data_IF_399383047146
#
_entry.id   IF_399383047146
#
_cell.length_a   1.000
_cell.length_b   1.000
_cell.length_c   1.000
_cell.angle_alpha   90.00
_cell.angle_beta   90.00
_cell.angle_gamma   90.00
#
_symmetry.space_group_name_H-M   'P 1'
#
loop_
_entity.id
_entity.type
_entity.pdbx_description
1 polymer ?
#
# COMPACT_ATOMS: atom_id res chain seq x y z
N UNK A 1 -3.17 -25.62 -19.76
CA UNK A 1 -4.04 -25.93 -20.96
C UNK A 1 -5.56 -26.22 -20.08
N UNK A 2 -6.54 -26.47 -20.81
CA UNK A 2 -8.46 -27.17 -20.30
C UNK A 2 -7.71 -28.58 -20.51
N UNK A 3 -7.14 -29.45 -20.88
CA UNK A 3 -6.31 -30.79 -20.69
C UNK A 3 -5.99 -31.32 -19.69
N UNK A 4 -5.13 -30.46 -18.82
CA UNK A 4 -4.28 -30.94 -17.88
C UNK A 4 -5.49 -31.13 -16.81
N UNK A 5 -5.02 -31.97 -15.84
CA UNK A 5 -5.63 -32.18 -14.55
C UNK A 5 -6.22 -31.15 -14.34
N UNK A 6 -5.27 -30.17 -13.90
CA UNK A 6 -6.36 -29.39 -13.05
C UNK A 6 -7.12 -28.44 -13.88
N UNK A 7 -6.49 -27.85 -14.89
CA UNK A 7 -7.16 -26.99 -16.28
C UNK A 7 -8.72 -27.61 -16.36
N UNK A 8 -8.65 -29.59 -16.58
CA UNK A 8 -10.14 -29.71 -16.81
C UNK A 8 -10.95 -29.82 -15.61
N UNK A 9 -9.94 -29.75 -14.13
CA UNK A 9 -10.84 -29.09 -12.75
C UNK A 9 -11.76 -27.97 -12.80
N UNK A 10 -10.31 -27.11 -13.26
CA UNK A 10 -11.34 -25.01 -13.19
C UNK A 10 -12.03 -25.06 -14.63
N UNK A 11 -11.92 -26.00 -15.53
CA UNK A 11 -12.93 -26.24 -16.82
C UNK A 11 -14.41 -26.27 -16.38
N UNK A 12 -14.26 -27.43 -15.40
CA UNK A 12 -15.80 -28.36 -14.74
C UNK A 12 -16.28 -27.00 -13.85
N UNK A 13 -15.11 -26.27 -13.01
CA UNK A 13 -16.12 -25.37 -12.07
C UNK A 13 -16.46 -24.23 -13.18
N UNK A 14 -16.61 -24.04 -14.09
CA UNK A 14 -17.14 -23.08 -15.20
C UNK A 14 -15.83 -21.83 -15.73
N UNK A 15 -14.68 -22.14 -15.40
CA UNK A 15 -13.70 -21.58 -16.13
C UNK A 15 -12.88 -22.30 -16.57
N UNK A 16 -13.50 -22.63 -18.35
CA UNK A 16 -12.57 -23.35 -19.40
C UNK A 16 -10.68 -22.37 -19.64
N UNK A 17 -10.98 -20.93 -19.93
CA UNK A 17 -10.11 -20.54 -20.19
C UNK A 17 -9.28 -19.91 -18.93
N UNK A 18 -7.93 -19.87 -19.27
CA UNK A 18 -6.54 -19.08 -18.18
C UNK A 18 -6.86 -18.23 -17.72
N UNK A 19 -6.60 -18.14 -16.43
CA UNK A 19 -6.91 -16.88 -15.66
C UNK A 19 -6.18 -15.80 -16.15
N UNK A 20 -4.69 -15.82 -17.13
CA UNK A 20 -4.33 -14.93 -17.39
C UNK A 20 -2.75 -14.71 -16.26
N UNK A 21 -2.54 -15.25 -15.29
CA UNK A 21 -1.54 -14.96 -14.50
C UNK A 21 -0.46 -13.93 -15.35
N UNK A 22 -0.14 -13.07 -14.54
CA UNK A 22 1.15 -12.24 -15.33
C UNK A 22 1.92 -12.71 -14.09
N UNK A 23 2.02 -12.63 -12.76
CA UNK A 23 2.53 -12.04 -11.44
C UNK A 23 3.03 -13.84 -10.82
N UNK A 24 4.12 -14.03 -10.42
CA UNK A 24 3.77 -14.91 -8.85
C UNK A 24 4.80 -14.16 -7.58
N UNK A 25 4.40 -14.54 -6.78
CA UNK A 25 5.50 -14.25 -5.78
C UNK A 25 6.21 -15.69 -5.15
N UNK A 26 7.10 -15.86 -4.70
CA UNK A 26 8.09 -16.99 -4.64
C UNK A 26 8.23 -16.66 -2.73
N UNK A 27 7.62 -17.76 -2.26
CA UNK A 27 7.74 -17.51 -1.09
C UNK A 27 7.18 -16.54 0.13
N UNK A 28 6.89 -16.26 1.01
CA UNK A 28 6.04 -15.26 1.97
C UNK A 28 7.00 -14.84 3.13
N UNK A 29 7.16 -13.71 3.67
CA UNK A 29 8.37 -13.36 4.54
C UNK A 29 9.86 -14.09 4.73
N UNK A 30 10.32 -14.97 3.71
CA UNK A 30 11.33 -15.37 3.81
C UNK A 30 12.49 -14.71 3.77
N UNK A 31 13.64 -15.48 4.64
CA UNK A 31 14.74 -15.10 5.05
C UNK A 31 15.79 -16.14 5.25
N UNK A 32 16.85 -15.30 5.06
CA UNK A 32 18.56 -16.25 5.50
C UNK A 32 18.83 -16.51 4.45
N UNK A 33 20.41 -16.98 4.38
CA UNK A 33 20.76 -17.22 2.81
C UNK A 33 20.54 -18.41 2.06
N UNK A 34 19.51 -18.85 2.84
CA UNK A 34 19.09 -20.09 1.66
C UNK A 34 18.04 -19.99 0.66
N UNK A 35 17.76 -18.34 1.19
CA UNK A 35 16.24 -18.27 0.16
C UNK A 35 16.76 -17.63 -1.33
N UNK A 36 17.56 -16.87 -1.15
CA UNK A 36 18.41 -16.34 -2.42
C UNK A 36 18.40 -17.37 -3.36
N UNK A 37 19.08 -18.36 -3.06
CA UNK A 37 19.43 -19.80 -3.98
C UNK A 37 18.16 -20.26 -4.16
N UNK A 38 17.48 -20.61 -3.55
CA UNK A 38 15.98 -21.37 -3.29
C UNK A 38 15.32 -20.38 -4.90
N UNK A 39 15.35 -19.00 -4.68
CA UNK A 39 14.88 -18.54 -5.70
C UNK A 39 15.10 -18.19 -6.58
N UNK A 40 16.54 -18.22 -7.02
CA UNK A 40 17.52 -18.29 -8.38
C UNK A 40 16.59 -19.08 -8.93
N UNK A 41 16.71 -20.94 -8.03
CA UNK A 41 16.45 -22.07 -8.69
C UNK A 41 14.68 -21.60 -9.61
N UNK A 42 14.15 -21.24 -8.77
CA UNK A 42 12.48 -21.33 -9.03
C UNK A 42 12.65 -20.06 -10.57
N UNK A 43 13.15 -19.05 -9.88
CA UNK A 43 12.95 -17.68 -11.01
C UNK A 43 13.82 -18.29 -12.21
N UNK A 44 14.52 -19.34 -12.61
CA UNK A 44 14.99 -19.52 -13.71
C UNK A 44 14.18 -20.93 -14.09
N UNK A 45 13.85 -21.87 -13.44
CA UNK A 45 12.80 -22.46 -14.23
C UNK A 45 11.44 -21.81 -14.37
N UNK A 46 11.01 -21.02 -13.97
CA UNK A 46 9.19 -20.32 -14.27
C UNK A 46 10.11 -19.70 -15.57
N UNK A 47 10.79 -18.66 -15.77
CA UNK A 47 11.61 -18.17 -16.92
C UNK A 47 11.23 -18.93 -18.53
N UNK A 48 12.49 -19.53 -17.69
CA UNK A 48 11.72 -21.29 -18.91
C UNK A 48 11.09 -21.36 -19.57
N UNK A 49 10.10 -21.48 -18.78
CA UNK A 49 8.58 -22.17 -19.25
C UNK A 49 7.51 -20.51 -19.82
N UNK A 50 7.17 -19.72 -18.69
CA UNK A 50 6.98 -18.58 -18.83
C UNK A 50 7.88 -17.44 -18.72
N UNK A 51 8.55 -16.69 -19.55
CA UNK A 51 9.29 -15.82 -20.00
C UNK A 51 9.03 -14.12 -19.56
N UNK A 52 7.25 -14.53 -19.68
CA UNK A 52 7.02 -12.82 -19.28
C UNK A 52 6.41 -12.77 -17.70
N UNK A 53 6.72 -13.94 -17.24
CA UNK A 53 6.39 -14.32 -15.87
C UNK A 53 7.17 -13.17 -14.98
N UNK A 54 6.35 -12.54 -14.64
CA UNK A 54 7.29 -11.53 -13.69
C UNK A 54 7.02 -12.05 -12.33
N UNK A 55 8.42 -11.74 -12.01
CA UNK A 55 8.78 -12.82 -10.27
C UNK A 55 8.58 -11.42 -8.92
N UNK A 56 7.94 -12.12 -8.22
CA UNK A 56 8.32 -11.38 -7.15
C UNK A 56 8.84 -11.92 -6.18
N UNK A 57 10.27 -11.18 -5.28
CA UNK A 57 10.75 -12.16 -4.28
C UNK A 57 10.57 -10.73 -3.04
N UNK A 58 10.94 -11.68 -1.64
CA UNK A 58 10.60 -10.99 -0.30
C UNK A 58 11.81 -10.77 0.06
N UNK A 59 11.93 -9.63 0.47
CA UNK A 59 12.50 -8.81 1.45
C UNK A 59 12.41 -9.12 3.04
N UNK A 60 11.76 -10.12 3.39
CA UNK A 60 12.38 -10.99 4.50
C UNK A 60 10.97 -9.92 5.30
N UNK A 61 10.55 -10.54 6.53
CA UNK A 61 9.00 -9.74 7.79
C UNK A 61 9.88 -8.74 8.08
N UNK A 62 10.91 -7.68 7.94
CA UNK A 62 10.63 -6.59 8.72
C UNK A 62 11.06 -5.28 6.81
N UNK A 63 10.23 -4.09 7.60
CA UNK A 63 10.81 -3.04 6.78
C UNK A 63 12.13 -2.60 6.90
N UNK A 64 13.06 -2.81 7.71
CA UNK A 64 14.88 -2.49 8.05
C UNK A 64 15.35 -3.61 8.43
N UNK A 65 17.17 -3.56 8.94
CA UNK A 65 17.43 -3.88 9.76
C UNK A 65 18.10 -5.13 9.06
N UNK A 66 18.92 -6.34 9.60
CA UNK A 66 19.86 -6.92 9.06
C UNK A 66 19.54 -7.91 7.32
N UNK A 67 18.13 -8.50 8.24
CA UNK A 67 17.04 -9.42 7.00
C UNK A 67 17.32 -8.55 5.84
N UNK A 68 16.36 -7.54 6.09
CA UNK A 68 15.97 -6.52 4.93
C UNK A 68 17.38 -6.10 4.10
N UNK A 69 18.31 -6.03 4.59
CA UNK A 69 19.93 -4.87 4.15
C UNK A 69 20.43 -6.29 3.17
N UNK A 70 20.21 -7.02 3.76
CA UNK A 70 20.72 -8.44 3.24
C UNK A 70 20.32 -8.82 2.09
N UNK A 71 18.79 -9.24 1.45
CA UNK A 71 17.63 -9.73 1.36
C UNK A 71 17.74 -8.82 -0.04
N UNK A 72 17.41 -7.37 -0.23
CA UNK A 72 17.40 -6.50 -1.16
C UNK A 72 18.21 -6.26 -2.20
N UNK A 73 19.56 -6.19 -2.06
CA UNK A 73 20.89 -6.24 -2.80
C UNK A 73 20.69 -8.35 -3.56
N UNK A 74 20.51 -9.04 -2.59
CA UNK A 74 19.97 -10.51 -3.22
C UNK A 74 18.77 -10.84 -4.30
N UNK A 75 17.83 -9.65 -4.44
CA UNK A 75 16.31 -9.78 -4.82
C UNK A 75 17.02 -8.89 -6.39
N UNK A 76 17.91 -7.34 -6.25
CA UNK A 76 18.78 -7.32 -7.40
C UNK A 76 19.62 -8.04 -8.31
N UNK A 77 20.19 -8.35 -7.67
CA UNK A 77 21.00 -9.26 -8.13
C UNK A 77 20.66 -10.72 -9.04
N UNK A 78 19.27 -11.43 -8.33
CA UNK A 78 18.71 -12.28 -9.24
C UNK A 78 17.89 -11.76 -10.05
N UNK A 79 17.09 -10.67 -9.91
CA UNK A 79 16.79 -9.94 -10.92
C UNK A 79 15.46 -10.25 -10.89
N UNK A 80 14.66 -10.08 -9.64
CA UNK A 80 13.24 -10.47 -9.63
C UNK A 80 12.74 -8.91 -9.87
N UNK A 81 11.42 -9.51 -10.54
CA UNK A 81 10.44 -7.57 -10.86
C UNK A 81 10.05 -6.83 -9.68
N UNK A 82 9.75 -7.51 -8.84
CA UNK A 82 8.84 -6.92 -7.90
C UNK A 82 9.86 -7.48 -6.33
N UNK A 83 10.09 -6.60 -5.50
CA UNK A 83 10.20 -6.76 -4.30
C UNK A 83 9.37 -6.53 -3.23
N UNK A 84 8.21 -7.84 -2.33
CA UNK A 84 7.76 -7.88 -1.43
C UNK A 84 8.13 -7.34 -0.16
N UNK A 85 7.79 -5.94 0.03
CA UNK A 85 8.13 -5.52 1.36
C UNK A 85 6.94 -5.19 2.27
N UNK A 86 7.30 -5.86 3.69
CA UNK A 86 6.68 -5.93 4.85
C UNK A 86 6.18 -4.85 6.02
N UNK A 87 5.66 -4.13 6.57
CA UNK A 87 6.01 -2.91 7.44
C UNK A 87 4.61 -3.39 8.44
N UNK A 88 4.80 -3.84 9.56
CA UNK A 88 4.38 -3.70 10.65
C UNK A 88 4.80 -2.91 11.52
N UNK A 89 4.58 -1.40 11.50
CA UNK A 89 5.31 -0.66 12.41
C UNK A 89 4.17 0.21 13.18
N UNK A 90 5.19 0.74 14.65
CA UNK A 90 4.28 2.18 14.82
C UNK A 90 3.75 3.07 13.81
N UNK A 91 3.10 4.33 14.12
CA UNK A 91 2.35 5.31 13.53
C UNK A 91 3.83 6.29 13.93
N UNK A 92 4.65 6.53 14.47
CA UNK A 92 5.99 7.55 14.36
C UNK A 92 6.66 6.88 12.89
N UNK A 93 6.80 5.76 12.79
CA UNK A 93 7.51 4.86 11.64
C UNK A 93 7.07 5.31 10.24
N UNK A 94 5.53 5.23 9.85
CA UNK A 94 4.83 5.55 8.96
C UNK A 94 5.17 7.24 8.77
N UNK A 95 4.79 7.82 9.56
CA UNK A 95 5.05 9.47 9.51
C UNK A 95 6.35 9.94 8.99
N UNK A 96 7.68 9.31 9.47
CA UNK A 96 9.00 9.24 9.30
C UNK A 96 9.53 8.55 7.73
N UNK A 97 8.43 7.91 7.56
CA UNK A 97 8.38 7.25 6.62
C UNK A 97 8.06 7.29 4.79
N UNK A 98 7.25 8.60 5.01
CA UNK A 98 6.17 9.20 3.85
C UNK A 98 7.55 9.58 2.65
N UNK A 99 8.86 9.55 3.15
CA UNK A 99 9.96 9.99 2.25
C UNK A 99 10.46 8.55 1.61
N UNK A 100 10.21 7.47 1.88
CA UNK A 100 10.85 6.10 1.89
C UNK A 100 11.77 5.74 0.47
N UNK A 101 10.31 5.91 -0.75
CA UNK A 101 10.87 5.68 -2.08
C UNK A 101 11.45 6.46 -2.81
N UNK A 102 11.44 7.78 -2.19
CA UNK A 102 12.25 9.39 -3.04
C UNK A 102 13.32 8.73 -3.77
N UNK A 103 14.37 7.92 -3.21
CA UNK A 103 15.77 7.89 -3.28
C UNK A 103 15.80 6.04 -4.00
N UNK A 104 14.80 5.50 -3.74
CA UNK A 104 14.52 4.22 -4.83
C UNK A 104 15.62 4.52 -6.08
N UNK A 105 15.96 3.59 -6.62
CA UNK A 105 16.61 3.25 -7.73
C UNK A 105 15.37 3.17 -8.83
N UNK A 106 14.94 4.00 -9.98
CA UNK A 106 14.14 3.56 -10.79
C UNK A 106 14.23 2.79 -11.43
N UNK A 107 15.68 2.08 -11.77
CA UNK A 107 16.05 0.80 -12.97
C UNK A 107 15.87 -0.06 -11.94
N UNK A 108 15.90 -0.44 -10.97
CA UNK A 108 15.95 -1.43 -10.37
C UNK A 108 14.55 -2.53 -10.34
N UNK A 109 14.44 -3.54 -9.69
CA UNK A 109 13.16 -4.10 -9.05
C UNK A 109 12.16 -2.86 -8.68
N UNK A 110 10.81 -3.07 -9.21
CA UNK A 110 9.64 -2.48 -8.38
C UNK A 110 9.33 -2.83 -7.22
N UNK A 111 8.30 -1.94 -6.00
CA UNK A 111 7.99 -2.58 -4.81
C UNK A 111 6.40 -2.76 -4.70
N UNK A 112 6.44 -4.04 -4.14
CA UNK A 112 5.08 -4.87 -3.71
C UNK A 112 5.11 -4.25 -2.46
N UNK A 113 4.46 -3.26 -1.78
CA UNK A 113 4.27 -3.42 -0.23
C UNK A 113 3.06 -3.92 0.07
N UNK A 114 3.65 -5.88 0.07
CA UNK A 114 2.49 -6.69 0.45
C UNK A 114 1.73 -6.34 1.62
N UNK A 115 2.49 -6.26 2.83
CA UNK A 115 1.50 -6.40 4.00
C UNK A 115 1.97 -5.58 4.73
N UNK A 116 1.13 -4.52 5.45
CA UNK A 116 1.59 -3.19 6.40
C UNK A 116 0.10 -2.82 6.76
N UNK A 117 0.92 -2.88 8.17
CA UNK A 117 -0.33 -1.84 9.26
C UNK A 117 0.06 -1.19 10.30
N UNK A 118 -0.21 0.06 10.35
CA UNK A 118 0.50 1.11 11.69
C UNK A 118 -0.63 0.13 12.84
N UNK A 119 0.65 -0.25 13.85
CA UNK A 119 0.65 -0.67 14.98
C UNK A 119 0.59 0.58 16.24
N UNK A 120 -0.69 0.74 17.07
CA UNK A 120 0.03 1.35 17.73
C UNK A 120 0.51 1.20 19.56
N UNK A 121 1.78 1.21 19.66
CA UNK A 121 3.03 0.51 20.32
C UNK A 121 3.09 1.92 21.65
N UNK A 122 3.27 1.00 22.95
CA UNK A 122 3.40 -0.10 23.59
C UNK A 122 1.65 -0.25 23.94
N UNK A 123 0.88 0.11 23.48
CA UNK A 123 -0.80 0.13 24.46
C UNK A 123 -1.61 -0.94 23.60
N UNK A 124 -0.96 -1.41 22.67
CA UNK A 124 -2.21 -2.52 22.19
C UNK A 124 -2.00 -1.98 20.57
N UNK A 125 -2.15 -3.02 20.12
CA UNK A 125 -2.39 -3.16 18.27
C UNK A 125 -3.89 -2.83 18.33
N UNK A 126 -4.09 -1.50 17.85
CA UNK A 126 -5.59 -1.54 17.34
C UNK A 126 -5.72 -0.04 16.25
N UNK A 127 -6.87 -0.91 15.68
CA UNK A 127 -7.28 0.10 14.27
C UNK A 127 -7.64 1.52 14.78
N UNK A 128 -7.36 2.66 15.38
CA UNK A 128 -7.37 3.75 15.54
C UNK A 128 -7.49 5.01 14.72
N UNK A 129 -7.81 5.88 14.98
CA UNK A 129 -7.61 7.01 13.96
C UNK A 129 -6.16 7.59 13.92
N UNK A 130 -5.31 7.17 15.06
CA UNK A 130 -3.65 7.98 14.46
C UNK A 130 -2.87 6.54 14.12
N UNK A 131 -3.38 5.56 13.58
CA UNK A 131 -3.17 4.39 12.78
C UNK A 131 -3.50 4.77 11.73
N UNK A 132 -4.65 5.35 11.37
CA UNK A 132 -4.92 5.29 9.75
C UNK A 132 -4.27 6.67 9.26
N UNK A 133 -4.35 7.72 10.05
CA UNK A 133 -3.99 8.79 9.56
C UNK A 133 -2.48 8.71 9.37
N UNK A 134 -1.39 8.12 10.06
CA UNK A 134 -0.13 7.88 9.51
C UNK A 134 0.17 6.63 8.74
N UNK A 135 -1.23 5.85 8.26
CA UNK A 135 -1.14 4.80 7.21
C UNK A 135 -1.29 6.02 6.05
N UNK A 136 -2.58 6.97 6.37
CA UNK A 136 -2.50 8.18 5.32
C UNK A 136 -1.17 8.67 4.83
N UNK A 137 -0.46 9.00 5.89
CA UNK A 137 0.87 9.74 5.29
C UNK A 137 1.70 9.55 4.49
N UNK A 138 1.69 7.94 5.22
CA UNK A 138 2.81 7.01 3.88
C UNK A 138 2.05 6.96 2.98
N UNK A 139 0.92 6.28 2.72
CA UNK A 139 0.79 6.49 1.34
C UNK A 139 0.49 7.32 0.19
N UNK A 140 0.53 8.59 0.68
CA UNK A 140 0.91 9.48 0.13
C UNK A 140 2.42 9.46 -0.92
N UNK A 141 3.45 9.28 -0.33
CA UNK A 141 4.76 8.19 -0.58
C UNK A 141 4.67 7.37 -1.56
N UNK A 142 4.03 6.27 -1.73
CA UNK A 142 3.62 5.25 -2.14
C UNK A 142 2.91 6.19 -3.62
N UNK A 143 1.80 6.60 -3.38
CA UNK A 143 1.31 7.15 -4.52
C UNK A 143 2.64 8.03 -5.58
N UNK A 144 3.33 9.02 -4.65
CA UNK A 144 3.75 9.70 -5.09
C UNK A 144 4.92 9.01 -6.05
N UNK A 145 5.72 7.91 -5.80
CA UNK A 145 6.48 7.28 -6.10
C UNK A 145 5.74 5.74 -6.56
N UNK A 146 4.74 6.07 -7.75
CA UNK A 146 3.83 4.94 -7.94
C UNK A 146 4.78 4.44 -9.70
N UNK A 147 6.17 5.03 -9.97
CA UNK A 147 7.04 4.49 -10.92
C UNK A 147 8.08 3.59 -10.14
N UNK A 148 7.93 3.36 -8.65
CA UNK A 148 8.92 2.17 -7.83
C UNK A 148 7.95 1.55 -6.91
N UNK A 149 6.79 1.88 -6.91
CA UNK A 149 5.80 1.11 -5.74
C UNK A 149 4.92 0.67 -7.00
N UNK A 150 4.92 -0.36 -6.96
CA UNK A 150 3.78 -0.42 -7.89
C UNK A 150 2.57 -1.68 -7.53
N UNK A 151 2.54 -2.02 -6.40
CA UNK A 151 1.26 -2.64 -5.78
C UNK A 151 1.34 -2.66 -3.94
N UNK A 152 0.67 -1.77 -3.63
CA UNK A 152 0.32 -2.28 -2.14
C UNK A 152 -0.77 -2.88 -1.43
N UNK A 153 -1.05 -3.39 -0.48
CA UNK A 153 -2.54 -4.45 0.15
C UNK A 153 -1.55 -3.73 1.68
N UNK A 154 -2.69 -3.72 2.05
CA UNK A 154 -3.03 -3.90 3.56
C UNK A 154 -3.39 -5.27 4.37
N UNK A 155 -2.51 -5.45 5.23
CA UNK A 155 -2.65 -6.81 5.73
C UNK A 155 -2.81 -6.85 7.61
N UNK A 156 -3.66 -7.76 8.00
CA UNK A 156 -4.47 -8.60 7.75
C UNK A 156 -5.73 -8.12 7.61
N UNK A 157 -6.82 -8.88 6.86
CA UNK A 157 -8.03 -8.16 5.82
C UNK A 157 -9.32 -8.41 7.09
N UNK A 158 -9.24 -9.47 7.89
CA UNK A 158 -10.61 -9.42 8.15
C UNK A 158 -10.31 -10.32 9.66
N UNK A 159 -11.04 -10.26 10.60
CA UNK A 159 -11.17 -10.59 12.10
C UNK A 159 -12.50 -11.06 12.37
N UNK A 160 -12.32 -12.16 13.15
CA UNK A 160 -13.72 -12.18 13.73
C UNK A 160 -13.94 -11.90 15.01
N UNK A 161 -14.48 -11.10 15.70
CA UNK A 161 -14.33 -10.77 17.15
C UNK A 161 -14.15 -11.62 18.35
N UNK A 162 -14.44 -13.01 18.38
CA UNK A 162 -14.49 -13.90 19.30
C UNK A 162 -13.84 -14.91 18.87
N UNK A 163 -12.70 -14.74 17.64
CA UNK A 163 -11.75 -15.82 17.00
C UNK A 163 -10.39 -14.92 16.04
N UNK A 164 -9.73 -14.29 16.72
CA UNK A 164 -9.23 -13.45 16.49
C UNK A 164 -7.32 -14.18 16.32
N UNK A 165 -6.78 -14.16 15.35
CA UNK A 165 -5.33 -14.81 15.77
C UNK A 165 -4.40 -13.30 15.68
N UNK A 166 -4.70 -12.29 15.21
CA UNK A 166 -3.84 -11.32 14.58
C UNK A 166 -4.94 -9.84 15.19
N UNK A 167 -4.33 -8.76 15.41
CA UNK A 167 -4.70 -7.42 15.83
C UNK A 167 -3.31 -6.22 15.02
N UNK A 168 -3.65 -5.65 14.08
CA UNK A 168 -5.11 -4.70 13.71
C UNK A 168 -5.53 -5.79 12.82
N UNK A 169 -6.56 -5.85 12.44
CA UNK A 169 -7.49 -6.03 11.23
C UNK A 169 -8.26 -5.25 10.66
N UNK A 170 -8.24 -4.92 9.17
CA UNK A 170 -8.99 -4.06 8.59
C UNK A 170 -10.68 -3.96 8.64
N UNK A 171 -11.13 -5.07 8.91
CA UNK A 171 -12.53 -5.54 9.19
C UNK A 171 -12.86 -6.66 9.99
N UNK A 172 -13.39 -6.06 11.23
CA UNK A 172 -14.14 -6.72 12.00
C UNK A 172 -15.71 -7.36 11.53
N UNK A 173 -15.81 -8.48 12.29
CA UNK A 173 -16.93 -8.95 11.85
C UNK A 173 -17.43 -9.91 13.08
N UNK A 174 -18.66 -9.97 13.42
CA UNK A 174 -19.43 -10.81 13.90
C UNK A 174 -20.10 -12.21 13.03
N UNK A 175 -21.14 -12.63 13.21
CA UNK A 175 -21.93 -13.82 12.64
C UNK A 175 -22.83 -12.85 11.50
N UNK A 176 -23.06 -11.49 12.41
CA UNK A 176 -23.99 -10.95 11.71
C UNK A 176 -23.79 -9.56 11.20
N UNK A 177 -22.85 -9.16 11.58
CA UNK A 177 -22.83 -7.53 11.71
C UNK A 177 -21.52 -7.56 11.66
N UNK A 178 -20.66 -6.42 10.66
CA UNK A 178 -19.52 -5.79 10.32
C UNK A 178 -19.25 -4.14 10.27
N UNK A 179 -18.07 -4.33 10.81
CA UNK A 179 -17.14 -2.73 11.11
C UNK A 179 -16.10 -2.58 10.81
N UNK A 180 -15.93 -1.51 9.97
CA UNK A 180 -15.09 -1.13 8.96
C UNK A 180 -14.33 -0.21 9.94
N UNK A 181 -12.45 -0.24 9.81
CA UNK A 181 -12.01 0.44 10.72
C UNK A 181 -11.89 1.73 10.20
N UNK A 182 -11.08 2.70 11.06
CA UNK A 182 -10.54 4.39 10.31
C UNK A 182 -9.62 3.71 9.11
N UNK A 183 -8.73 2.86 9.42
CA UNK A 183 -7.63 2.23 8.42
C UNK A 183 -8.69 1.79 7.24
N UNK A 184 -9.43 1.61 7.07
CA UNK A 184 -10.41 0.66 5.78
C UNK A 184 -10.60 2.03 5.18
N UNK A 185 -11.23 3.00 5.94
CA UNK A 185 -11.84 3.91 4.95
C UNK A 185 -10.73 4.77 4.60
N UNK A 186 -9.51 4.90 5.00
CA UNK A 186 -7.81 5.22 4.40
C UNK A 186 -7.70 4.51 3.45
N UNK A 187 -7.57 3.72 3.38
CA UNK A 187 -7.85 2.02 1.87
C UNK A 187 -8.34 2.45 0.76
N UNK A 188 -9.95 2.65 1.36
CA UNK A 188 -11.15 2.92 0.45
C UNK A 188 -11.18 4.30 -0.42
N UNK A 189 -10.74 5.39 0.29
CA UNK A 189 -10.47 6.72 -0.02
C UNK A 189 -9.16 6.70 -1.06
N UNK A 190 -8.24 6.07 -1.29
CA UNK A 190 -7.20 6.29 -1.82
C UNK A 190 -7.57 4.91 -3.34
N UNK A 191 -8.20 3.64 -3.16
CA UNK A 191 -8.45 2.57 -3.68
C UNK A 191 -9.37 3.38 -4.91
N UNK A 192 -10.24 4.05 -4.37
CA UNK A 192 -11.68 4.75 -4.86
C UNK A 192 -10.89 6.44 -5.77
N UNK A 193 -9.92 6.98 -5.63
CA UNK A 193 -8.98 7.95 -6.18
C UNK A 193 -8.30 7.77 -6.42
N UNK A 194 -7.93 6.71 -7.41
CA UNK A 194 -6.68 6.64 -8.26
C UNK A 194 -6.32 7.32 -9.20
N UNK A 195 -5.40 7.82 -9.66
CA UNK A 195 -5.75 8.58 -11.45
C UNK A 195 -4.53 7.82 -12.25
N UNK A 196 -4.30 7.97 -13.04
CA UNK A 196 -3.33 7.70 -13.77
C UNK A 196 -1.79 8.13 -14.25
N UNK A 197 -1.45 9.48 -13.75
CA UNK A 197 -0.60 10.06 -13.99
C UNK A 197 -0.11 11.14 -12.13
N UNK A 198 1.37 10.71 -11.78
CA UNK A 198 1.54 11.62 -11.00
C UNK A 198 2.03 12.57 -11.34
N UNK A 199 1.19 13.73 -10.35
CA UNK A 199 1.64 15.21 -10.82
C UNK A 199 2.51 15.58 -9.43
N UNK A 200 3.95 16.48 -10.03
CA UNK A 200 4.75 17.32 -9.15
C UNK A 200 3.64 18.33 -8.20
N UNK A 201 3.86 17.43 -7.08
CA UNK A 201 3.12 18.43 -5.59
C UNK A 201 4.27 18.53 -4.75
N UNK A 202 4.57 20.09 -4.47
CA UNK A 202 5.38 20.76 -3.77
C UNK A 202 4.85 22.10 -2.92
N UNK A 203 5.57 22.05 -1.68
CA UNK A 203 5.29 23.31 -0.76
C UNK A 203 6.70 23.18 -0.61
N UNK A 204 7.61 24.89 -0.86
CA UNK A 204 8.62 25.13 -0.75
C UNK A 204 9.68 24.84 -1.58
N UNK A 205 9.09 24.20 -2.87
CA UNK A 205 9.86 23.62 -3.88
C UNK A 205 10.45 22.04 -3.24
N UNK A 206 9.95 21.19 -2.01
CA UNK A 206 9.78 20.17 -1.66
C UNK A 206 8.64 19.22 -1.64
N UNK A 207 8.92 18.05 -2.06
CA UNK A 207 7.47 17.16 -1.66
C UNK A 207 6.75 17.88 -0.19
N UNK A 208 6.08 16.86 -0.32
CA UNK A 208 5.13 17.50 1.34
C UNK A 208 5.14 15.95 1.55
N UNK A 209 6.09 16.11 2.85
CA UNK A 209 6.37 15.03 3.41
C UNK A 209 6.45 14.63 5.13
N UNK A 210 5.90 15.95 5.71
CA UNK A 210 5.80 15.82 7.07
C UNK A 210 6.22 17.57 7.55
N UNK A 211 6.20 18.56 6.36
CA UNK A 211 6.70 19.52 6.61
C UNK A 211 5.55 20.26 7.24
N UNK A 212 5.80 20.78 8.66
CA UNK A 212 3.96 21.53 9.25
C UNK A 212 3.50 20.04 9.44
N UNK A 213 3.68 19.40 10.04
CA UNK A 213 2.98 17.75 10.25
C UNK A 213 1.94 17.60 8.56
N UNK A 214 2.27 17.91 7.38
CA UNK A 214 1.58 18.00 6.43
C UNK A 214 2.17 17.07 5.67
N UNK A 215 1.26 15.94 5.18
CA UNK A 215 1.63 14.90 3.79
C UNK A 215 0.81 15.49 2.92
N UNK A 216 1.39 14.77 1.57
CA UNK A 216 0.35 14.99 0.41
C UNK A 216 0.82 14.72 -1.06
N UNK A 217 0.07 13.83 -1.65
CA UNK A 217 0.35 13.88 -3.20
C UNK A 217 -0.93 13.96 -4.07
N UNK A 218 -0.79 14.32 -5.71
CA UNK A 218 -1.43 14.75 -6.36
C UNK A 218 -1.49 13.92 -7.45
N UNK A 219 -2.44 13.35 -8.46
CA UNK A 219 -2.64 12.39 -9.24
C UNK A 219 -3.51 12.84 -10.36
N UNK A 220 -3.35 12.79 -11.83
CA UNK A 220 -4.19 13.52 -12.62
C UNK A 220 -4.61 11.92 -13.26
N UNK A 221 -6.26 11.47 -13.35
CA UNK A 221 -6.76 10.72 -14.21
C UNK A 221 -7.11 11.27 -15.72
N UNK A 222 -6.29 11.34 -16.39
CA UNK A 222 -6.25 11.18 -17.81
C UNK A 222 -7.99 11.24 -18.86
N UNK A 223 -7.94 9.87 -18.42
CA UNK A 223 -9.95 9.93 -18.73
C UNK A 223 -11.13 10.30 -18.58
N UNK A 224 -10.79 11.50 -17.25
CA UNK A 224 -11.50 12.00 -16.62
C UNK A 224 -11.43 13.75 -16.71
N UNK A 225 -9.71 14.08 -16.80
CA UNK A 225 -9.12 15.41 -16.41
C UNK A 225 -9.37 15.76 -15.48
N UNK A 226 -10.13 14.61 -13.93
CA UNK A 226 -9.59 14.73 -12.86
C UNK A 226 -8.41 15.11 -12.15
N UNK A 227 -8.32 16.50 -11.21
CA UNK A 227 -7.04 16.21 -10.49
C UNK A 227 -7.26 15.53 -9.47
N UNK A 228 -6.48 15.06 -8.65
CA UNK A 228 -6.89 14.61 -7.36
C UNK A 228 -5.87 14.65 -6.49
N UNK A 229 -6.07 15.27 -5.45
CA UNK A 229 -5.63 15.79 -4.41
C UNK A 229 -5.34 14.68 -3.13
N UNK A 230 -4.67 14.09 -2.46
CA UNK A 230 -4.40 13.60 -1.10
C UNK A 230 -3.65 14.61 0.10
N UNK A 231 -4.30 15.07 0.98
CA UNK A 231 -4.50 15.80 1.68
C UNK A 231 -4.23 15.32 3.29
N UNK A 232 -2.88 15.32 3.95
CA UNK A 232 -3.08 14.48 5.51
C UNK A 232 -2.62 15.66 6.82
N UNK A 233 -3.24 15.99 7.12
CA UNK A 233 -2.61 16.73 8.52
C UNK A 233 -2.85 16.10 10.15
N UNK A 234 -1.49 16.13 10.49
CA UNK A 234 -1.07 14.91 11.46
C UNK A 234 -0.65 16.11 12.44
N UNK A 235 -1.21 17.04 12.54
CA UNK A 235 -1.25 18.33 13.28
C UNK A 235 -2.02 18.19 14.22
N UNK A 236 -1.63 19.40 15.45
CA UNK A 236 -2.96 19.13 16.38
C UNK A 236 -4.17 20.56 16.35
N UNK A 237 -3.79 21.36 15.23
CA UNK A 237 -4.74 22.13 14.49
C UNK A 237 -5.17 22.40 13.13
N UNK A 238 -6.10 22.74 12.71
CA UNK A 238 -6.24 23.01 10.93
C UNK A 238 -6.01 24.41 10.70
N UNK A 239 -5.21 23.62 9.89
CA UNK A 239 -4.41 24.36 8.63
C UNK A 239 -5.43 24.65 7.93
N UNK A 240 -4.60 26.23 6.95
CA UNK A 240 -5.24 26.51 6.08
C UNK A 240 -4.02 26.97 4.85
N UNK A 241 -4.26 25.75 3.84
CA UNK A 241 -3.77 25.51 2.30
C UNK A 241 -4.19 26.44 1.64
N UNK A 242 -3.25 27.17 0.68
CA UNK A 242 -3.54 27.37 -1.09
C UNK A 242 -2.77 26.47 -1.63
N UNK A 243 -3.66 26.02 -2.82
CA UNK A 243 -3.41 25.24 -3.68
C UNK A 243 -3.13 26.01 -4.79
N UNK A 244 -1.85 26.23 -5.33
CA UNK A 244 -1.63 26.68 -6.97
C UNK A 244 -1.59 25.59 -8.17
N UNK A 245 -2.25 25.72 -9.03
CA UNK A 245 -2.33 24.79 -10.19
C UNK A 245 -1.36 25.83 -11.19
N UNK A 246 -0.12 25.20 -11.16
CA UNK A 246 0.82 25.82 -12.84
C UNK A 246 0.31 24.83 -13.94
N UNK A 247 0.48 25.19 -15.23
CA UNK A 247 -0.15 25.26 -16.92
C UNK A 247 -1.40 24.72 -16.90
N UNK A 248 -2.61 25.34 -15.88
CA UNK A 248 -3.93 25.25 -16.13
C UNK A 248 -3.83 26.21 -17.12
N UNK A 249 -4.96 26.67 -18.07
CA UNK A 249 -5.52 27.45 -18.94
C UNK A 249 -6.84 28.00 -18.03
N UNK A 250 -6.90 29.03 -18.29
CA UNK A 250 -7.52 30.49 -17.31
C UNK A 250 -9.32 29.61 -17.52
N UNK A 251 -9.90 28.25 -17.45
CA UNK A 251 -11.10 28.09 -17.20
C UNK A 251 -11.27 26.45 -17.53
N UNK A 252 -10.50 26.00 -16.59
CA UNK A 252 -10.62 24.13 -16.66
C UNK A 252 -10.86 23.89 -15.29
N UNK A 253 -10.62 25.14 -13.91
CA UNK A 253 -11.21 24.00 -12.91
C UNK A 253 -12.59 24.87 -12.63
N UNK A 254 -14.26 23.20 -12.97
CA UNK A 254 -15.34 23.78 -13.16
C UNK A 254 -16.46 23.70 -12.00
N UNK A 255 -15.40 22.61 -11.16
CA UNK A 255 -15.95 22.41 -9.48
C UNK A 255 -15.05 21.48 -8.98
N UNK A 256 -15.26 21.23 -7.97
CA UNK A 256 -14.54 20.45 -7.31
C UNK A 256 -15.42 19.69 -5.83
N UNK A 257 -15.01 18.51 -5.03
CA UNK A 257 -15.71 17.95 -4.24
C UNK A 257 -14.44 17.51 -2.96
N UNK A 258 -14.97 17.56 -2.08
CA UNK A 258 -13.87 17.10 -1.03
C UNK A 258 -14.34 16.07 -0.45
N UNK A 259 -13.94 14.96 0.19
CA UNK A 259 -14.30 13.94 1.40
C UNK A 259 -12.81 13.99 2.32
N UNK A 260 -13.55 13.52 3.41
CA UNK A 260 -12.69 13.84 4.57
C UNK A 260 -12.74 13.03 5.90
N UNK A 261 -12.23 12.67 6.14
CA UNK A 261 -12.34 11.37 7.58
C UNK A 261 -11.35 12.48 8.67
N UNK A 262 -11.89 12.71 9.65
CA UNK A 262 -11.58 13.32 10.87
C UNK A 262 -12.31 13.01 12.12
N UNK A 263 -11.21 13.29 13.00
CA UNK A 263 -11.36 12.80 14.55
C UNK A 263 -11.08 13.86 15.55
N UNK A 264 -11.30 14.44 16.13
CA UNK A 264 -10.72 15.01 17.76
C UNK A 264 -9.64 13.97 18.39
N UNK A 265 -10.11 13.23 18.45
CA UNK A 265 -9.72 11.98 19.14
C UNK A 265 -8.81 10.70 18.64
N UNK A 266 -7.30 11.15 18.71
CA UNK A 266 -6.75 9.73 18.00
C UNK A 266 -6.71 8.65 18.21
N UNK A 267 -7.10 8.70 19.67
CA UNK A 267 -7.63 7.33 19.85
C UNK A 267 -9.14 6.53 19.82
N UNK A 268 -9.78 7.14 18.67
CA UNK A 268 -11.37 6.95 18.26
C UNK A 268 -11.01 6.06 17.64
N UNK A 269 -11.87 4.78 17.65
CA UNK A 269 -12.32 3.57 17.04
C UNK A 269 -13.86 3.19 16.41
N UNK A 270 -13.45 2.81 15.29
CA UNK A 270 -14.94 1.96 15.18
C UNK A 270 -15.38 0.47 16.00
N UNK A 271 -16.67 0.49 16.56
CA UNK A 271 -17.38 -0.54 17.07
C UNK A 271 -18.12 -1.32 16.24
N UNK A 272 -18.33 -2.72 16.69
CA UNK A 272 -19.61 -3.31 15.82
C UNK A 272 -21.01 -2.39 16.15
N UNK A 273 -21.10 -1.54 17.23
CA UNK A 273 -22.37 -1.38 17.78
C UNK A 273 -22.27 0.53 16.75
N UNK A 274 -20.78 0.92 16.60
CA UNK A 274 -21.06 2.44 16.02
C UNK A 274 -20.10 2.80 15.29
N UNK A 275 -20.18 3.01 13.99
CA UNK A 275 -19.04 3.74 13.26
C UNK A 275 -19.10 5.19 13.49
N UNK A 276 -18.09 5.52 14.42
CA UNK A 276 -18.13 6.81 14.72
C UNK A 276 -16.75 7.94 13.95
N UNK A 277 -15.87 7.17 13.45
CA UNK A 277 -15.01 7.92 12.05
C UNK A 277 -15.11 7.38 10.76
#
# INVERSE_FOLDING_TARGET
AATSKWGKVRADMGHPEPFGLKMIAIGNEQWGEVYPERLEVFTKAIRAEYPDMQIVGSSGPSADGDKFDYLWPEMKRIGVDLVDEHYYMAPDWFFANAARYDDYDRKGPKVFAGEYASHDHPTGKANNFLAALSEAAFMTGLERNADVVRLATYAPLFAHVDAWQWNPDLIWFDNLRMMRTPNYYVQQMYGMNAGTDVLNLQMDGKPVTGQDSLYASAVLDAPTGEVILKLVNAGSRSEKVQIEFSGLKKRQLVSGSCTYLQSDDWKAKNTLEQEAI
#
